data_IF_166456034653
#
_entry.id   IF_166456034653
#
_cell.length_a   1.000
_cell.length_b   1.000
_cell.length_c   1.000
_cell.angle_alpha   90.00
_cell.angle_beta   90.00
_cell.angle_gamma   90.00
#
_symmetry.space_group_name_H-M   'P 1'
#
loop_
_entity.id
_entity.type
_entity.pdbx_description
1 polymer ?
#
# COMPACT_ATOMS: atom_id res chain seq x y z
N UNK A 1 -12.11 0.38 26.31
CA UNK A 1 -13.04 0.53 25.06
C UNK A 1 -14.44 -0.24 25.09
N UNK A 2 -14.25 -1.35 25.69
CA UNK A 2 -15.23 -2.51 26.33
C UNK A 2 -16.30 -1.90 26.41
N UNK A 3 -16.08 -0.53 27.66
CA UNK A 3 -17.66 -0.28 28.66
C UNK A 3 -18.86 0.36 27.47
N UNK A 4 -17.93 0.91 26.55
CA UNK A 4 -18.92 1.76 25.17
C UNK A 4 -19.59 0.20 24.41
N UNK A 5 -19.06 -0.61 24.42
CA UNK A 5 -19.82 -2.16 23.69
C UNK A 5 -20.76 -2.21 24.41
N UNK A 6 -20.22 -2.83 25.60
CA UNK A 6 -21.35 -3.54 26.76
C UNK A 6 -22.89 -2.61 26.55
N UNK A 7 -22.36 -1.50 26.77
CA UNK A 7 -23.84 -0.97 26.56
C UNK A 7 -24.62 -1.32 25.49
N UNK A 8 -24.16 -1.16 23.90
CA UNK A 8 -24.98 -1.67 22.96
C UNK A 8 -25.05 -3.20 23.18
N UNK A 9 -24.45 -4.07 23.13
CA UNK A 9 -24.30 -5.19 23.90
C UNK A 9 -25.57 -5.37 24.62
N UNK A 10 -26.45 -4.90 25.48
CA UNK A 10 -27.06 -5.10 26.32
C UNK A 10 -28.16 -5.65 25.31
N UNK A 11 -28.17 -4.45 24.13
CA UNK A 11 -29.72 -4.38 23.43
C UNK A 11 -29.85 -5.76 22.30
N UNK A 12 -28.23 -6.56 21.97
CA UNK A 12 -28.54 -7.56 21.27
C UNK A 12 -29.05 -9.15 21.96
N UNK A 13 -29.08 -9.88 21.18
CA UNK A 13 -29.67 -11.11 21.24
C UNK A 13 -28.85 -12.02 22.07
N UNK A 14 -29.27 -12.45 22.74
CA UNK A 14 -28.62 -14.12 23.65
C UNK A 14 -27.85 -14.67 22.71
N UNK A 15 -26.51 -15.05 23.16
CA UNK A 15 -25.00 -15.68 22.35
C UNK A 15 -25.03 -14.98 20.98
N UNK A 16 -25.49 -13.68 21.08
CA UNK A 16 -24.47 -12.90 19.78
C UNK A 16 -22.79 -12.67 19.93
N UNK A 17 -22.29 -12.81 18.57
CA UNK A 17 -20.85 -12.44 18.85
C UNK A 17 -20.73 -11.11 18.92
N UNK A 18 -19.51 -10.31 19.40
CA UNK A 18 -19.53 -8.93 19.44
C UNK A 18 -18.30 -8.83 18.99
N UNK A 19 -18.06 -8.04 18.07
CA UNK A 19 -16.85 -7.68 16.97
C UNK A 19 -16.28 -6.44 17.28
N UNK A 20 -15.35 -6.37 17.81
CA UNK A 20 -14.69 -4.76 18.41
C UNK A 20 -13.78 -4.21 17.25
N UNK A 21 -13.80 -3.42 16.79
CA UNK A 21 -12.89 -2.93 15.57
C UNK A 21 -12.60 -1.36 16.43
N UNK A 22 -11.65 -1.30 16.49
CA UNK A 22 -10.56 -0.23 17.02
C UNK A 22 -10.74 0.61 15.60
N UNK A 23 -10.49 2.17 16.03
CA UNK A 23 -10.77 2.83 14.59
C UNK A 23 -9.57 3.79 14.47
N UNK A 24 -8.40 2.87 15.22
CA UNK A 24 -6.93 3.13 14.75
C UNK A 24 -6.14 2.24 13.86
N UNK A 25 -6.86 1.36 13.52
CA UNK A 25 -6.59 -0.06 12.90
C UNK A 25 -7.69 0.03 11.76
N UNK A 26 -7.71 1.27 10.53
CA UNK A 26 -8.35 1.17 9.47
C UNK A 26 -8.45 0.48 8.18
N UNK A 27 -6.79 -0.43 8.44
CA UNK A 27 -6.95 -1.67 7.16
C UNK A 27 -6.68 -3.05 7.59
N UNK A 28 -7.96 -3.24 9.00
CA UNK A 28 -8.31 -4.36 9.04
C UNK A 28 -8.42 -5.14 7.91
N UNK A 29 -8.24 -6.54 7.70
CA UNK A 29 -8.96 -7.33 6.53
C UNK A 29 -10.06 -7.75 7.01
N UNK A 30 -11.13 -8.14 6.11
CA UNK A 30 -12.21 -8.47 6.56
C UNK A 30 -12.47 -10.08 6.45
N UNK A 31 -10.69 -10.83 5.81
CA UNK A 31 -10.67 -11.72 6.49
C UNK A 31 -10.42 -12.05 7.85
N UNK A 32 -9.76 -11.28 8.45
CA UNK A 32 -9.29 -11.17 9.55
C UNK A 32 -9.94 -11.13 10.89
N UNK A 33 -11.30 -10.40 10.40
CA UNK A 33 -12.69 -10.18 11.26
C UNK A 33 -13.32 -12.11 10.97
N UNK A 34 -13.31 -12.45 10.00
CA UNK A 34 -14.04 -13.44 9.85
C UNK A 34 -13.20 -14.67 10.61
N UNK A 35 -12.03 -14.80 10.50
CA UNK A 35 -11.22 -15.58 10.99
C UNK A 35 -11.39 -15.73 12.81
N UNK A 36 -11.37 -14.66 13.03
CA UNK A 36 -11.80 -14.14 14.24
C UNK A 36 -12.85 -14.77 15.16
N UNK A 37 -13.83 -14.31 14.54
CA UNK A 37 -15.37 -14.57 14.78
C UNK A 37 -15.81 -16.53 14.58
N UNK A 38 -15.02 -16.98 13.63
CA UNK A 38 -15.29 -18.66 12.83
C UNK A 38 -14.54 -19.47 14.23
N UNK A 39 -13.78 -18.78 14.96
CA UNK A 39 -13.05 -19.45 16.25
C UNK A 39 -13.74 -19.90 17.59
N UNK A 40 -14.17 -17.99 17.31
CA UNK A 40 -15.79 -18.40 18.58
C UNK A 40 -17.26 -19.66 18.10
N UNK A 41 -17.59 -19.11 16.94
CA UNK A 41 -18.59 -20.26 16.36
C UNK A 41 -17.43 -22.06 16.38
N UNK A 42 -16.75 -22.07 16.53
CA UNK A 42 -16.41 -23.50 16.45
C UNK A 42 -16.18 -24.05 17.63
N UNK A 43 -15.46 -23.09 18.55
CA UNK A 43 -15.58 -23.44 19.85
C UNK A 43 -16.39 -22.53 20.72
N UNK A 44 -17.45 -23.30 21.82
CA UNK A 44 -18.33 -22.77 22.36
C UNK A 44 -17.52 -22.61 23.92
N UNK A 45 -16.37 -23.31 24.38
CA UNK A 45 -15.45 -23.02 25.10
C UNK A 45 -14.69 -21.36 25.07
N UNK A 46 -14.58 -20.75 24.14
CA UNK A 46 -13.90 -19.61 23.91
C UNK A 46 -14.33 -18.38 24.48
N UNK A 47 -13.92 -17.56 25.38
CA UNK A 47 -15.01 -16.74 26.02
C UNK A 47 -14.86 -15.04 24.96
N UNK A 48 -13.51 -15.29 24.26
CA UNK A 48 -13.08 -13.97 23.68
C UNK A 48 -11.73 -14.39 22.64
N UNK A 49 -11.77 -13.64 21.75
CA UNK A 49 -10.56 -13.84 20.47
C UNK A 49 -10.08 -12.69 20.06
N UNK A 50 -8.78 -12.64 19.51
CA UNK A 50 -7.84 -11.51 19.55
C UNK A 50 -6.79 -12.21 18.22
N UNK A 51 -6.76 -11.64 17.79
CA UNK A 51 -5.57 -11.64 16.64
C UNK A 51 -3.77 -11.67 16.91
N UNK A 52 -3.35 -12.01 16.14
CA UNK A 52 -1.61 -12.16 16.54
C UNK A 52 -0.98 -12.14 14.92
N UNK A 53 0.00 -11.25 14.25
CA UNK A 53 0.90 -11.53 13.21
C UNK A 53 2.10 -11.42 13.93
N UNK A 54 3.07 -12.49 12.78
CA UNK A 54 4.48 -12.80 13.15
C UNK A 54 5.21 -11.45 13.17
N UNK A 55 6.35 -10.95 13.55
CA UNK A 55 7.25 -10.17 13.92
C UNK A 55 8.37 -10.30 12.89
N UNK A 56 8.54 -9.29 11.85
CA UNK A 56 9.45 -9.63 10.91
C UNK A 56 10.87 -8.67 11.27
N UNK A 57 11.27 -7.45 12.21
CA UNK A 57 11.69 -6.98 12.85
C UNK A 57 12.42 -6.95 13.95
N UNK A 58 13.79 -7.42 14.05
CA UNK A 58 13.92 -7.33 15.51
C UNK A 58 13.43 -5.83 16.52
N UNK A 59 14.00 -4.37 16.45
CA UNK A 59 13.35 -3.46 16.88
C UNK A 59 11.80 -3.72 16.89
N UNK A 60 10.99 -4.20 16.33
CA UNK A 60 9.65 -4.14 16.85
C UNK A 60 9.35 -5.49 18.20
N UNK A 61 10.33 -6.71 17.94
CA UNK A 61 10.50 -7.26 19.02
C UNK A 61 10.41 -6.69 20.59
N UNK A 62 11.55 -5.80 20.42
CA UNK A 62 12.63 -4.69 21.90
C UNK A 62 11.69 -4.04 21.79
N UNK A 63 10.58 -3.41 20.91
CA UNK A 63 9.59 -1.92 21.27
C UNK A 63 8.96 -2.27 22.20
N UNK A 64 8.60 -1.46 23.08
CA UNK A 64 7.43 -1.65 24.18
C UNK A 64 5.46 -1.22 23.62
N UNK A 65 5.95 -0.55 22.52
CA UNK A 65 4.39 0.12 21.84
C UNK A 65 4.44 -1.57 21.11
N UNK A 66 5.04 -2.66 20.90
CA UNK A 66 4.73 -3.36 20.15
C UNK A 66 4.06 -4.60 21.18
N UNK A 67 2.90 -4.85 21.41
CA UNK A 67 2.59 -5.74 22.30
C UNK A 67 3.00 -7.44 21.63
N UNK A 68 3.51 -8.20 22.58
CA UNK A 68 3.82 -9.46 22.11
C UNK A 68 3.05 -10.26 22.72
N UNK A 69 2.67 -11.40 22.33
CA UNK A 69 1.97 -12.62 23.03
C UNK A 69 2.40 -13.88 22.42
N UNK A 70 2.13 -14.71 23.71
CA UNK A 70 2.18 -16.29 23.51
C UNK A 70 1.61 -17.15 23.97
N UNK A 71 1.38 -18.29 23.16
CA UNK A 71 0.10 -19.09 23.30
C UNK A 71 0.38 -20.53 23.61
N UNK A 72 -0.29 -21.49 24.34
CA UNK A 72 -0.40 -22.71 24.02
C UNK A 72 -0.37 -23.72 22.82
N UNK A 73 -0.22 -24.70 22.64
CA UNK A 73 -0.47 -25.20 21.41
C UNK A 73 -2.02 -25.60 20.89
N UNK A 74 -2.63 -24.96 21.75
CA UNK A 74 -4.52 -24.60 20.92
C UNK A 74 -4.28 -23.67 20.74
N UNK A 75 -3.39 -22.76 20.38
CA UNK A 75 -3.50 -21.47 20.64
C UNK A 75 -4.47 -20.25 21.26
N UNK A 76 -4.50 -21.20 22.86
CA UNK A 76 -5.33 -19.94 23.85
C UNK A 76 -3.94 -19.24 24.39
N UNK A 77 -4.14 -17.80 24.63
CA UNK A 77 -3.07 -17.14 24.93
C UNK A 77 -2.60 -17.25 26.67
N UNK A 78 -1.29 -17.21 27.12
CA UNK A 78 -0.53 -17.64 27.71
C UNK A 78 -0.59 -16.36 28.81
N UNK A 79 0.22 -15.08 28.11
CA UNK A 79 0.28 -14.16 28.39
C UNK A 79 0.39 -13.24 27.35
N UNK A 80 0.79 -12.03 27.75
CA UNK A 80 0.83 -10.72 26.74
C UNK A 80 1.57 -9.64 27.57
N UNK A 81 2.27 -9.18 26.95
CA UNK A 81 3.55 -8.11 27.31
C UNK A 81 4.14 -6.97 26.22
N UNK A 82 4.27 -6.06 27.16
CA UNK A 82 5.34 -5.22 26.24
C UNK A 82 6.75 -5.37 26.10
N UNK A 83 7.35 -6.70 26.91
CA UNK A 83 8.66 -6.93 27.13
C UNK A 83 8.89 -7.95 25.85
N UNK A 84 9.61 -8.56 25.55
CA UNK A 84 10.09 -9.74 24.58
C UNK A 84 9.55 -10.97 25.34
N UNK A 85 8.72 -11.49 25.19
CA UNK A 85 8.46 -12.98 25.25
C UNK A 85 7.83 -13.71 24.15
N UNK A 86 8.43 -15.48 23.94
CA UNK A 86 9.49 -15.78 25.03
C UNK A 86 10.92 -15.43 24.85
N UNK A 87 11.12 -15.11 26.17
CA UNK A 87 12.73 -15.02 26.55
C UNK A 87 14.19 -16.45 25.92
N UNK A 88 14.43 -16.30 25.31
CA UNK A 88 15.50 -17.03 24.59
C UNK A 88 16.68 -17.03 25.68
N UNK A 89 16.80 -17.66 27.04
CA UNK A 89 18.07 -17.68 27.66
C UNK A 89 19.09 -18.14 27.02
N UNK A 90 19.13 -19.28 26.60
CA UNK A 90 20.14 -20.08 26.02
C UNK A 90 21.32 -19.28 24.92
N UNK A 91 20.45 -18.73 24.35
CA UNK A 91 20.65 -17.44 22.93
C UNK A 91 21.45 -16.05 23.34
N UNK A 92 20.69 -16.12 24.57
CA UNK A 92 20.83 -14.51 25.54
C UNK A 92 22.31 -14.81 26.30
N UNK A 93 22.50 -15.98 26.73
CA UNK A 93 23.31 -15.97 27.52
C UNK A 93 25.13 -16.43 26.45
N UNK A 94 24.54 -16.72 25.12
CA UNK A 94 25.61 -16.94 24.43
C UNK A 94 26.03 -16.15 23.59
N UNK A 95 25.14 -14.99 23.24
CA UNK A 95 25.53 -13.48 22.67
C UNK A 95 25.57 -12.54 23.58
N UNK A 96 25.42 -12.29 24.86
CA UNK A 96 25.56 -11.46 26.00
C UNK A 96 24.45 -10.98 25.85
N UNK A 97 23.31 -10.43 25.12
CA UNK A 97 21.87 -9.79 24.81
C UNK A 97 20.92 -10.23 23.81
N UNK A 98 19.47 -10.16 24.39
CA UNK A 98 18.50 -10.44 23.12
C UNK A 98 18.71 -9.92 21.55
N UNK A 99 18.95 -8.87 21.82
CA UNK A 99 19.42 -8.18 20.71
C UNK A 99 20.47 -8.55 19.80
N UNK A 100 21.79 -8.85 20.52
CA UNK A 100 22.30 -9.54 19.37
C UNK A 100 22.27 -11.37 19.31
N UNK A 101 21.54 -11.98 19.98
CA UNK A 101 20.62 -13.47 19.86
C UNK A 101 20.19 -13.39 18.50
N UNK A 102 18.98 -12.28 18.65
CA UNK A 102 18.24 -12.02 17.46
C UNK A 102 19.10 -11.64 16.11
N UNK A 103 20.02 -11.09 16.26
CA UNK A 103 20.97 -10.31 14.94
C UNK A 103 21.58 -12.01 14.68
N UNK A 104 22.12 -12.54 15.22
CA UNK A 104 23.51 -14.34 14.98
C UNK A 104 22.34 -15.20 14.98
N UNK A 105 21.53 -15.09 15.04
CA UNK A 105 20.35 -16.63 15.34
C UNK A 105 19.05 -16.15 14.80
N UNK A 106 18.42 -15.92 13.57
CA UNK A 106 17.71 -15.11 12.66
C UNK A 106 16.21 -15.95 13.01
N UNK A 107 16.30 -17.64 13.38
CA UNK A 107 15.49 -18.48 13.89
C UNK A 107 14.95 -17.88 14.87
N UNK A 108 15.02 -17.48 15.69
CA UNK A 108 14.72 -16.92 16.82
C UNK A 108 13.38 -15.86 16.61
N UNK A 109 13.97 -14.94 15.57
CA UNK A 109 12.84 -14.19 15.35
C UNK A 109 11.13 -14.76 15.53
N UNK A 110 11.47 -15.63 14.11
CA UNK A 110 9.78 -16.67 14.80
C UNK A 110 8.93 -16.81 15.62
N UNK A 111 9.67 -16.92 16.88
CA UNK A 111 8.64 -17.31 17.80
C UNK A 111 8.27 -16.43 18.41
N UNK A 112 8.23 -15.26 18.26
CA UNK A 112 7.94 -13.70 18.51
C UNK A 112 5.86 -13.32 17.91
N UNK A 113 5.11 -12.81 17.96
CA UNK A 113 4.12 -12.73 17.94
C UNK A 113 3.53 -11.12 18.44
N UNK A 114 3.31 -10.43 17.51
CA UNK A 114 2.39 -9.24 17.43
C UNK A 114 0.73 -9.27 17.58
N UNK A 115 0.26 -8.74 18.73
CA UNK A 115 -0.75 -8.75 19.19
C UNK A 115 -1.24 -7.69 18.04
N UNK A 116 -2.65 -7.32 17.30
CA UNK A 116 -3.55 -6.58 16.80
C UNK A 116 -4.12 -6.27 17.38
N UNK A 117 -5.12 -5.86 17.99
CA UNK A 117 -5.36 -5.37 18.85
C UNK A 117 -7.40 -5.54 18.36
N UNK A 118 -7.21 -6.53 17.80
CA UNK A 118 -9.08 -6.75 17.36
C UNK A 118 -9.57 -7.28 18.60
N UNK A 119 -10.50 -7.59 18.93
CA UNK A 119 -11.23 -7.97 19.63
C UNK A 119 -12.39 -8.75 19.61
N UNK A 120 -12.95 -10.02 19.93
CA UNK A 120 -13.97 -10.58 19.74
C UNK A 120 -14.59 -11.35 20.55
N UNK A 121 -15.86 -11.35 21.24
CA UNK A 121 -16.72 -11.76 22.36
C UNK A 121 -17.80 -12.30 22.09
N UNK A 122 -17.51 -13.32 23.22
CA UNK A 122 -18.88 -13.66 23.50
C UNK A 122 -20.12 -12.60 24.27
N UNK A 123 -21.42 -12.13 23.16
CA UNK A 123 -21.93 -11.01 24.63
C UNK A 123 -21.91 -11.53 25.41
N UNK A 124 -21.85 -12.75 26.32
CA UNK A 124 -22.31 -13.04 27.93
C UNK A 124 -21.18 -13.22 29.03
N UNK A 125 -19.67 -13.30 28.10
CA UNK A 125 -18.82 -12.85 28.43
C UNK A 125 -18.69 -11.28 28.74
N UNK A 126 -18.79 -10.61 27.44
CA UNK A 126 -18.81 -9.06 27.10
C UNK A 126 -19.06 -7.94 28.76
N UNK A 127 -20.52 -8.72 28.73
CA UNK A 127 -21.64 -8.06 29.74
C UNK A 127 -20.84 -8.53 31.74
N UNK A 128 -19.94 -8.91 31.41
CA UNK A 128 -20.01 -9.77 32.50
C UNK A 128 -18.41 -9.19 33.12
N UNK A 129 -17.48 -9.09 31.85
CA UNK A 129 -15.95 -8.64 31.88
C UNK A 129 -16.01 -7.37 32.16
N UNK A 130 -16.75 -6.52 31.39
CA UNK A 130 -16.77 -4.89 31.74
C UNK A 130 -17.42 -4.22 33.16
N UNK A 131 -17.55 -5.40 33.88
CA UNK A 131 -17.68 -5.07 35.41
C UNK A 131 -16.84 -5.06 36.39
N UNK A 132 -15.50 -5.86 35.73
CA UNK A 132 -14.21 -6.63 36.30
C UNK A 132 -13.65 -5.41 36.62
N UNK A 133 -12.91 -5.10 38.10
CA UNK A 133 -11.99 -4.13 38.01
C UNK A 133 -10.78 -4.30 37.38
N UNK A 134 -10.19 -3.39 37.87
CA UNK A 134 -8.38 -3.68 36.57
C UNK A 134 -7.50 -4.12 37.62
N UNK A 135 -7.08 -5.27 37.24
CA UNK A 135 -5.83 -5.75 37.76
C UNK A 135 -4.87 -5.29 37.36
N UNK A 136 -4.21 -5.65 38.91
CA UNK A 136 -2.54 -5.21 38.92
C UNK A 136 -1.59 -5.26 37.36
N UNK A 137 -1.87 -6.72 36.87
CA UNK A 137 -1.30 -6.44 35.70
C UNK A 137 -1.71 -5.59 34.39
N UNK A 138 -3.32 -5.66 34.39
CA UNK A 138 -3.85 -4.58 33.43
C UNK A 138 -2.85 -3.34 33.51
N UNK A 139 -2.99 -2.50 34.96
CA UNK A 139 -2.21 -1.19 35.44
C UNK A 139 -0.84 -1.15 35.25
N UNK A 140 0.10 -2.67 34.87
CA UNK A 140 1.58 -2.50 34.67
C UNK A 140 1.76 -2.31 33.40
N UNK A 141 1.35 -3.26 32.60
CA UNK A 141 1.43 -3.32 31.43
C UNK A 141 0.65 -2.62 30.41
N UNK A 142 -0.47 -1.79 30.97
CA UNK A 142 -1.58 -0.78 29.92
C UNK A 142 -2.27 -2.05 28.79
N UNK A 143 -2.56 -3.02 29.68
CA UNK A 143 -2.97 -4.19 28.66
C UNK A 143 -4.28 -4.84 29.32
N UNK A 144 -5.80 -4.33 28.46
CA UNK A 144 -6.92 -4.78 29.14
C UNK A 144 -7.59 -6.55 29.10
N UNK A 145 -6.78 -7.03 28.28
CA UNK A 145 -6.71 -8.13 28.15
C UNK A 145 -5.84 -9.34 29.43
N UNK A 146 -5.36 -8.70 30.24
CA UNK A 146 -4.53 -9.46 30.93
C UNK A 146 -5.67 -9.57 32.09
N UNK A 147 -6.60 -8.14 32.48
CA UNK A 147 -7.69 -8.29 33.58
C UNK A 147 -8.58 -9.91 32.90
N UNK A 148 -8.74 -9.94 31.38
CA UNK A 148 -9.63 -11.40 31.17
C UNK A 148 -8.87 -12.37 31.79
N UNK A 149 -7.90 -12.88 31.33
CA UNK A 149 -6.96 -13.76 31.95
C UNK A 149 -6.91 -13.79 33.18
N UNK A 150 -6.82 -13.39 34.30
CA UNK A 150 -6.67 -13.29 35.59
C UNK A 150 -7.68 -13.72 36.24
N UNK A 151 -8.88 -13.55 35.58
CA UNK A 151 -10.22 -13.96 35.68
C UNK A 151 -10.77 -14.88 34.73
N UNK A 152 -9.99 -15.52 34.41
CA UNK A 152 -10.20 -17.06 34.04
C UNK A 152 -10.40 -17.09 32.41
N UNK A 153 -10.50 -16.14 31.48
CA UNK A 153 -11.04 -16.29 30.35
C UNK A 153 -10.32 -17.19 29.49
N UNK A 154 -11.38 -17.38 28.78
CA UNK A 154 -10.11 -18.22 27.52
C UNK A 154 -10.56 -17.31 26.22
N UNK A 155 -8.83 -16.75 26.46
CA UNK A 155 -8.77 -16.16 25.13
C UNK A 155 -8.32 -17.48 23.70
N UNK A 156 -8.28 -16.93 22.68
CA UNK A 156 -7.77 -17.82 21.54
C UNK A 156 -6.92 -16.76 20.63
N UNK A 157 -6.38 -16.94 20.66
CA UNK A 157 -5.25 -16.49 19.76
C UNK A 157 -5.16 -16.63 18.22
N UNK A 158 -5.87 -15.65 17.24
CA UNK A 158 -6.12 -16.00 15.59
C UNK A 158 -4.68 -15.92 15.00
N UNK A 159 -4.04 -16.30 14.80
CA UNK A 159 -2.59 -15.86 13.63
C UNK A 159 -3.28 -15.74 12.50
N UNK A 160 -2.72 -14.33 11.89
CA UNK A 160 -3.10 -13.97 10.32
C UNK A 160 -1.43 -13.43 9.91
N UNK A 161 -1.72 -13.29 8.32
CA UNK A 161 -0.36 -13.49 7.73
C UNK A 161 -0.58 -12.12 6.75
N UNK A 162 -1.99 -11.37 6.95
CA UNK A 162 -1.56 -10.03 6.21
C UNK A 162 -1.52 -9.16 8.02
N UNK A 163 -0.55 -8.11 7.62
CA UNK A 163 -0.24 -7.33 8.41
C UNK A 163 -1.03 -6.27 9.05
N UNK A 164 -1.11 -5.99 10.02
CA UNK A 164 -2.03 -4.57 10.66
C UNK A 164 -1.38 -3.22 10.55
N UNK A 165 -1.67 -1.97 10.15
CA UNK A 165 -0.91 -0.87 9.88
C UNK A 165 -2.11 -0.22 10.68
N UNK A 166 -1.90 -0.11 12.20
CA UNK A 166 -2.27 0.52 13.48
C UNK A 166 -1.37 2.02 13.31
N UNK A 167 -2.42 2.95 13.08
CA UNK A 167 -2.31 4.56 13.80
C UNK A 167 -1.98 5.36 14.56
N UNK A 168 -0.67 5.04 15.12
CA UNK A 168 -0.44 5.25 16.49
C UNK A 168 0.60 7.14 15.95
N UNK A 169 1.04 7.14 14.98
CA UNK A 169 2.26 8.26 14.78
C UNK A 169 1.76 8.71 13.47
N UNK A 170 2.74 10.18 13.57
CA UNK A 170 2.37 10.82 11.76
C UNK A 170 2.75 9.53 10.97
N UNK A 171 3.87 9.47 11.33
CA UNK A 171 4.46 8.27 9.75
C UNK A 171 3.77 6.96 9.71
N UNK A 172 2.95 6.34 10.62
CA UNK A 172 2.01 5.34 10.29
C UNK A 172 0.89 6.13 9.51
N UNK A 173 0.19 7.39 9.87
CA UNK A 173 -0.86 7.93 9.14
C UNK A 173 -0.14 8.36 7.75
N UNK A 174 0.51 8.49 7.56
CA UNK A 174 1.35 8.85 5.96
C UNK A 174 1.18 7.73 5.19
N UNK A 175 2.16 6.44 6.00
CA UNK A 175 1.72 5.29 5.32
C UNK A 175 0.28 4.66 4.97
N UNK A 176 -0.32 4.80 5.74
CA UNK A 176 -1.91 4.37 6.15
C UNK A 176 -2.36 5.32 4.88
N UNK A 177 -2.11 6.55 4.73
CA UNK A 177 -3.05 7.18 3.61
C UNK A 177 -1.96 6.91 2.01
N UNK A 178 -0.66 6.78 2.51
CA UNK A 178 -0.34 6.40 1.36
C UNK A 178 -0.95 4.64 0.58
N UNK A 179 -1.01 3.76 1.46
CA UNK A 179 -1.52 2.98 1.08
C UNK A 179 -3.74 2.86 0.76
N UNK A 180 -3.79 3.78 1.39
CA UNK A 180 -5.60 3.77 1.08
C UNK A 180 -5.34 4.38 -0.64
N UNK A 181 -4.62 5.50 -0.70
CA UNK A 181 -4.20 6.77 -1.77
C UNK A 181 -4.19 5.22 -2.75
N UNK A 182 -3.14 4.18 -3.12
CA UNK A 182 -2.89 3.41 -4.14
C UNK A 182 -3.66 2.01 -3.99
N UNK A 183 -3.81 1.94 -3.24
CA UNK A 183 -4.88 0.46 -3.70
C UNK A 183 -6.12 0.64 -3.98
N UNK A 184 -6.80 2.48 -4.08
CA UNK A 184 -7.38 2.68 -4.60
C UNK A 184 -7.80 3.50 -6.14
N UNK A 185 -6.46 3.09 -6.77
CA UNK A 185 -6.23 3.53 -8.37
C UNK A 185 -6.80 2.19 -9.05
N UNK A 186 -7.64 2.72 -9.93
CA UNK A 186 -8.20 1.78 -11.23
C UNK A 186 -7.29 2.16 -12.49
N UNK A 187 -6.93 0.76 -12.72
CA UNK A 187 -5.95 1.58 -14.34
C UNK A 187 -7.20 0.49 -15.41
N UNK A 188 -7.67 1.54 -16.08
CA UNK A 188 -8.18 1.20 -17.70
C UNK A 188 -7.92 1.89 -18.71
N UNK A 189 -8.83 1.29 -19.67
CA UNK A 189 -8.17 2.08 -20.59
C UNK A 189 -9.11 3.38 -21.41
N UNK A 190 -8.84 4.47 -21.85
CA UNK A 190 -8.72 5.47 -21.83
C UNK A 190 -9.58 5.43 -23.20
N UNK A 191 -10.63 6.55 -23.07
CA UNK A 191 -11.72 6.74 -24.35
C UNK A 191 -11.71 8.09 -24.43
N UNK A 192 -12.57 8.52 -26.10
CA UNK A 192 -12.48 10.09 -26.18
C UNK A 192 -13.24 10.93 -25.15
N UNK A 193 -14.01 9.98 -24.43
CA UNK A 193 -14.58 11.14 -23.27
C UNK A 193 -13.93 11.59 -21.94
N UNK A 194 -12.54 10.73 -21.71
CA UNK A 194 -11.40 10.91 -21.06
C UNK A 194 -10.60 12.04 -20.99
N UNK A 195 -10.54 12.50 -22.59
CA UNK A 195 -9.66 13.32 -23.11
C UNK A 195 -9.57 14.84 -22.75
N UNK A 196 -10.81 15.24 -21.67
CA UNK A 196 -10.53 16.58 -21.03
C UNK A 196 -9.64 16.28 -19.49
N UNK A 197 -9.92 15.02 -19.01
CA UNK A 197 -9.13 14.48 -17.75
C UNK A 197 -7.52 14.85 -18.06
N UNK A 198 -7.40 13.98 -19.15
CA UNK A 198 -5.87 13.79 -19.88
C UNK A 198 -5.05 14.67 -20.33
N UNK A 199 -6.00 16.08 -20.82
CA UNK A 199 -5.71 17.22 -21.14
C UNK A 199 -4.83 18.06 -19.66
N UNK A 200 -5.98 18.19 -18.76
CA UNK A 200 -5.65 18.61 -17.56
C UNK A 200 -4.59 18.02 -16.85
N UNK A 201 -4.23 17.03 -16.61
CA UNK A 201 -2.82 15.74 -16.56
C UNK A 201 -1.68 16.28 -17.38
N UNK A 202 -1.81 16.39 -18.06
CA UNK A 202 -0.86 16.44 -19.19
C UNK A 202 0.00 18.10 -18.93
N UNK A 203 -1.32 19.22 -18.84
CA UNK A 203 -0.90 20.48 -18.63
C UNK A 203 -0.01 20.65 -17.03
N UNK A 204 -1.08 20.04 -16.46
CA UNK A 204 0.00 20.23 -15.10
C UNK A 204 0.94 19.88 -14.61
N UNK A 205 0.95 18.49 -15.25
CA UNK A 205 2.49 17.97 -15.16
C UNK A 205 3.39 18.81 -15.66
N UNK A 206 3.31 19.18 -16.95
CA UNK A 206 4.11 19.85 -17.64
C UNK A 206 4.26 21.35 -16.69
N UNK A 207 3.88 22.01 -16.18
CA UNK A 207 3.37 23.01 -15.72
C UNK A 207 4.76 23.22 -14.18
N UNK A 208 3.90 22.04 -13.51
CA UNK A 208 4.84 21.19 -12.56
C UNK A 208 6.36 21.02 -12.50
N UNK A 209 6.63 20.39 -13.48
CA UNK A 209 7.84 19.39 -14.06
C UNK A 209 8.82 20.17 -14.34
N UNK A 210 8.32 21.07 -15.67
CA UNK A 210 9.26 21.79 -16.30
C UNK A 210 9.84 23.60 -16.10
N UNK A 211 8.61 23.76 -15.33
CA UNK A 211 9.04 25.46 -14.59
C UNK A 211 10.67 25.21 -14.28
N UNK A 212 10.58 26.68 -15.03
CA UNK A 212 12.20 26.54 -14.90
C UNK A 212 12.97 26.11 -16.05
N UNK A 213 12.52 25.18 -16.40
CA UNK A 213 13.48 24.23 -17.10
C UNK A 213 13.16 24.30 -18.84
N UNK A 214 12.11 24.23 -19.37
CA UNK A 214 11.61 24.96 -20.75
C UNK A 214 11.00 26.44 -20.24
N UNK A 215 11.15 27.26 -21.95
CA UNK A 215 10.72 28.61 -21.29
C UNK A 215 8.89 28.92 -21.11
N UNK A 216 9.25 30.04 -20.12
CA UNK A 216 7.59 30.23 -19.68
C UNK A 216 6.81 30.60 -20.85
N UNK A 217 6.79 30.88 -22.43
CA UNK A 217 6.13 31.11 -22.98
C UNK A 217 5.93 29.81 -23.73
N UNK A 218 6.31 28.64 -23.56
CA UNK A 218 5.80 27.81 -23.90
C UNK A 218 4.74 27.31 -23.55
N UNK A 219 5.01 27.19 -21.91
CA UNK A 219 4.16 26.76 -20.94
C UNK A 219 2.57 27.69 -20.76
N UNK A 220 3.34 28.83 -20.96
CA UNK A 220 2.14 29.91 -20.92
C UNK A 220 0.92 29.50 -22.10
N UNK A 221 1.57 29.08 -23.42
CA UNK A 221 0.65 28.44 -24.50
C UNK A 221 0.52 26.96 -24.34
N UNK A 222 0.60 26.36 -23.44
CA UNK A 222 0.10 24.64 -23.54
C UNK A 222 -1.05 24.80 -22.43
N UNK A 223 -2.02 25.19 -23.14
CA UNK A 223 -3.90 24.96 -22.73
C UNK A 223 -4.44 23.99 -22.69
N UNK A 224 -5.28 23.63 -21.27
CA UNK A 224 -6.17 22.37 -21.51
C UNK A 224 -7.32 21.96 -22.80
N UNK A 225 -7.11 23.04 -23.25
CA UNK A 225 -8.32 22.99 -24.49
C UNK A 225 -7.78 22.63 -25.99
N UNK A 226 -6.54 23.05 -26.23
CA UNK A 226 -5.44 22.62 -27.06
C UNK A 226 -5.38 21.23 -26.84
N UNK A 227 -4.69 20.64 -25.84
CA UNK A 227 -4.50 19.98 -25.65
C UNK A 227 -5.78 18.77 -25.49
N UNK A 228 -6.57 18.48 -25.29
CA UNK A 228 -7.95 18.28 -25.44
C UNK A 228 -8.68 17.85 -26.54
N UNK A 229 -8.41 18.99 -27.50
CA UNK A 229 -8.40 18.72 -28.77
C UNK A 229 -7.53 17.89 -29.73
N UNK A 230 -6.39 17.89 -29.24
CA UNK A 230 -5.31 17.41 -30.00
C UNK A 230 -5.50 15.33 -29.41
N UNK A 231 -6.00 15.36 -28.15
CA UNK A 231 -5.73 14.19 -27.52
C UNK A 231 -7.21 13.38 -28.21
N UNK A 232 -7.98 14.28 -28.22
CA UNK A 232 -9.85 13.73 -29.30
C UNK A 232 -9.49 13.35 -30.59
N UNK A 233 -8.58 13.79 -31.47
CA UNK A 233 -7.77 13.75 -32.64
C UNK A 233 -6.98 12.19 -32.70
N UNK A 234 -6.13 12.39 -31.73
CA UNK A 234 -5.61 11.05 -31.35
C UNK A 234 -6.15 9.61 -31.55
N UNK A 235 -7.27 10.08 -30.50
CA UNK A 235 -8.39 8.59 -30.13
C UNK A 235 -9.17 8.18 -31.45
N UNK A 236 -8.86 8.83 -32.33
CA UNK A 236 -9.46 8.65 -34.26
C UNK A 236 -8.41 7.94 -35.10
N UNK A 237 -6.96 7.82 -34.13
CA UNK A 237 -6.34 7.54 -35.49
C UNK A 237 -5.97 5.41 -35.35
N UNK A 238 -5.82 5.42 -36.18
CA UNK A 238 -5.95 3.66 -36.33
C UNK A 238 -4.37 3.18 -35.43
N UNK A 239 -4.78 2.47 -34.16
CA UNK A 239 -3.46 1.80 -33.55
C UNK A 239 -2.82 2.45 -32.43
N UNK A 240 -3.57 3.66 -32.04
CA UNK A 240 -3.82 4.83 -31.02
C UNK A 240 -4.22 3.90 -29.74
N UNK A 241 -3.62 3.97 -28.74
CA UNK A 241 -3.86 3.79 -27.50
C UNK A 241 -3.52 4.29 -26.03
N UNK A 242 -4.34 4.07 -25.20
CA UNK A 242 -4.13 4.70 -24.25
C UNK A 242 -4.81 4.17 -22.34
N UNK A 243 -3.69 3.97 -21.51
CA UNK A 243 -4.52 3.48 -20.20
C UNK A 243 -4.07 4.75 -19.37
N UNK A 244 -5.54 5.10 -18.59
CA UNK A 244 -5.30 6.12 -17.17
C UNK A 244 -5.39 5.38 -16.49
N UNK A 245 -4.51 5.92 -15.18
CA UNK A 245 -4.81 5.67 -13.78
C UNK A 245 -6.20 6.50 -13.09
N UNK A 246 -7.08 6.05 -12.11
CA UNK A 246 -7.92 6.99 -11.64
C UNK A 246 -8.31 6.80 -10.44
N UNK A 247 -8.24 7.39 -9.42
CA UNK A 247 -9.01 7.83 -7.86
C UNK A 247 -10.34 7.91 -8.17
N UNK A 248 -11.05 7.22 -7.24
CA UNK A 248 -12.68 7.42 -6.73
C UNK A 248 -12.41 8.78 -6.20
N UNK A 249 -11.75 9.67 -5.83
CA UNK A 249 -11.90 11.24 -5.26
C UNK A 249 -11.19 12.10 -6.04
N UNK A 250 -10.21 11.79 -7.05
CA UNK A 250 -9.99 13.00 -7.94
C UNK A 250 -9.75 12.44 -9.29
N UNK A 251 -10.74 11.59 -9.55
CA UNK A 251 -10.71 11.14 -10.94
C UNK A 251 -9.42 10.77 -11.91
N UNK A 252 -8.97 10.72 -12.96
CA UNK A 252 -7.88 10.55 -13.78
C UNK A 252 -6.60 11.27 -12.89
N UNK A 253 -5.80 10.77 -12.41
CA UNK A 253 -4.41 11.20 -12.14
C UNK A 253 -3.11 10.90 -12.69
N UNK A 254 -3.39 10.36 -13.66
CA UNK A 254 -2.23 9.52 -14.67
C UNK A 254 -2.77 9.09 -15.78
N UNK A 255 -1.99 8.98 -16.84
CA UNK A 255 -2.13 8.47 -18.42
C UNK A 255 -1.01 7.71 -18.93
N UNK A 256 -0.43 6.91 -20.22
CA UNK A 256 0.33 6.80 -20.64
C UNK A 256 -0.58 6.25 -22.26
N UNK A 257 -0.25 6.81 -23.12
CA UNK A 257 -0.19 7.08 -24.16
C UNK A 257 0.48 5.71 -25.18
N UNK A 258 0.09 5.32 -26.40
CA UNK A 258 1.22 4.60 -27.25
C UNK A 258 0.38 4.03 -28.26
N UNK A 259 1.16 3.35 -29.45
CA UNK A 259 1.24 2.95 -30.55
C UNK A 259 2.14 2.41 -31.40
N UNK A 260 1.67 2.44 -32.70
CA UNK A 260 3.11 2.08 -33.92
C UNK A 260 4.17 3.18 -33.76
N UNK A 261 5.23 2.79 -34.38
CA UNK A 261 6.43 4.05 -34.44
C UNK A 261 5.43 5.21 -35.05
N UNK A 262 6.28 6.35 -35.02
CA UNK A 262 6.07 7.76 -35.68
C UNK A 262 7.55 7.96 -36.07
N UNK A 263 8.52 6.94 -36.09
CA UNK A 263 9.87 7.65 -36.43
C UNK A 263 9.84 5.89 -37.67
N UNK A 264 10.30 6.32 -38.92
CA UNK A 264 10.52 5.44 -39.73
C UNK A 264 11.75 4.62 -40.10
N UNK A 265 12.60 5.27 -39.40
CA UNK A 265 14.08 4.82 -39.60
C UNK A 265 14.40 4.56 -38.25
N UNK A 266 13.88 4.22 -36.80
CA UNK A 266 14.29 3.86 -35.73
C UNK A 266 13.53 2.00 -36.21
N UNK A 267 14.51 1.27 -35.10
CA UNK A 267 14.77 -0.34 -35.59
C UNK A 267 13.23 -0.73 -34.38
N UNK A 268 12.55 0.37 -33.98
CA UNK A 268 11.52 -0.04 -33.00
C UNK A 268 10.22 -0.20 -34.03
N UNK A 269 9.26 -1.30 -33.40
CA UNK A 269 8.08 -1.55 -33.87
C UNK A 269 6.57 -0.29 -33.21
N UNK A 270 7.22 -0.10 -32.22
CA UNK A 270 6.06 0.62 -31.43
C UNK A 270 6.88 2.01 -30.55
N UNK A 271 5.79 2.65 -30.47
CA UNK A 271 6.40 3.82 -29.07
C UNK A 271 5.77 4.37 -28.04
N UNK A 272 5.97 4.48 -26.59
CA UNK A 272 5.33 5.12 -25.73
C UNK A 272 5.79 6.26 -26.11
N UNK A 273 4.34 7.48 -26.35
CA UNK A 273 3.97 8.38 -26.76
C UNK A 273 4.42 9.49 -25.85
N UNK A 274 3.82 9.27 -24.87
CA UNK A 274 3.93 9.97 -23.41
C UNK A 274 3.31 8.91 -22.00
N UNK A 275 4.00 9.43 -21.13
CA UNK A 275 3.57 9.14 -19.96
C UNK A 275 3.48 9.85 -18.85
N UNK A 276 2.65 10.31 -18.65
CA UNK A 276 2.18 11.74 -17.03
C UNK A 276 1.52 11.42 -16.22
N UNK A 277 1.91 11.77 -14.89
CA UNK A 277 0.77 11.10 -13.21
C UNK A 277 1.08 12.90 -12.92
N UNK A 278 0.13 13.54 -12.33
CA UNK A 278 0.29 14.38 -11.18
C UNK A 278 0.95 14.30 -10.27
N UNK A 279 1.58 15.41 -9.78
CA UNK A 279 2.80 15.45 -8.87
C UNK A 279 2.67 14.78 -7.50
N UNK A 280 1.21 14.68 -7.01
CA UNK A 280 0.87 14.27 -6.13
C UNK A 280 1.18 12.65 -6.30
N UNK A 281 0.64 12.29 -7.17
CA UNK A 281 0.55 10.76 -7.34
C UNK A 281 2.43 10.38 -8.22
N UNK A 282 2.80 10.87 -8.19
CA UNK A 282 4.98 10.70 -8.40
C UNK A 282 4.92 9.75 -7.52
N UNK A 283 5.95 8.77 -7.47
CA UNK A 283 6.71 8.03 -6.73
C UNK A 283 5.65 6.89 -5.99
N UNK A 284 4.77 6.78 -6.34
CA UNK A 284 3.77 5.47 -5.64
C UNK A 284 3.50 4.54 -6.45
N UNK A 285 4.42 4.00 -7.39
CA UNK A 285 4.35 2.98 -8.62
C UNK A 285 3.60 2.89 -9.41
N UNK A 286 2.77 4.14 -9.69
CA UNK A 286 1.91 4.28 -10.39
C UNK A 286 2.23 4.24 -12.21
N UNK A 287 3.45 4.76 -12.46
CA UNK A 287 3.64 5.36 -13.59
C UNK A 287 4.68 4.02 -14.03
N UNK A 288 5.21 3.27 -13.41
CA UNK A 288 5.81 1.80 -13.15
C UNK A 288 4.28 0.75 -13.52
N UNK A 289 3.10 0.66 -12.92
CA UNK A 289 2.22 0.18 -13.35
C UNK A 289 1.38 0.66 -15.27
N UNK A 290 1.62 1.60 -15.44
CA UNK A 290 0.99 1.89 -16.46
C UNK A 290 1.88 1.97 -18.03
N UNK A 291 3.22 1.93 -17.58
CA UNK A 291 4.40 1.53 -18.19
C UNK A 291 4.19 0.09 -18.78
N UNK A 292 3.60 -1.01 -17.57
CA UNK A 292 4.02 -2.41 -17.53
C UNK A 292 2.56 -2.65 -18.45
N UNK A 293 1.37 -2.21 -18.13
CA UNK A 293 0.32 -2.34 -18.95
C UNK A 293 0.30 -1.61 -20.31
N UNK A 294 1.02 -0.76 -20.51
CA UNK A 294 1.20 -0.53 -21.61
C UNK A 294 2.21 -1.71 -22.94
N UNK A 295 3.55 -2.27 -22.34
CA UNK A 295 4.36 -3.00 -22.84
C UNK A 295 3.26 -4.76 -22.76
N UNK A 296 2.28 -4.81 -21.98
CA UNK A 296 1.59 -6.02 -22.28
C UNK A 296 1.13 -6.05 -23.18
N UNK A 297 0.06 -4.99 -23.11
CA UNK A 297 -0.92 -4.62 -24.40
C UNK A 297 -0.30 -4.60 -25.74
N UNK A 298 1.07 -4.11 -26.23
CA UNK A 298 2.12 -4.21 -26.78
C UNK A 298 2.35 -5.46 -27.21
N UNK A 299 2.70 -6.26 -26.51
CA UNK A 299 3.30 -8.05 -26.72
C UNK A 299 2.04 -8.61 -27.35
N UNK A 300 0.93 -8.27 -26.52
CA UNK A 300 -0.21 -9.17 -27.31
C UNK A 300 -1.00 -8.10 -28.11
N UNK A 301 -0.28 -7.45 -29.33
CA UNK A 301 -0.58 -7.29 -30.20
C UNK A 301 0.21 -7.56 -31.30
N UNK A 302 1.57 -8.23 -30.42
CA UNK A 302 2.55 -8.81 -31.22
C UNK A 302 3.57 -8.04 -31.42
N UNK A 303 4.07 -6.78 -31.08
CA UNK A 303 4.79 -6.07 -30.83
C UNK A 303 6.04 -5.93 -30.06
N UNK A 304 7.04 -6.77 -30.57
CA UNK A 304 8.34 -7.14 -29.93
C UNK A 304 9.33 -6.03 -29.60
N UNK A 305 8.97 -4.58 -29.82
CA UNK A 305 10.25 -3.55 -29.80
C UNK A 305 9.32 -2.25 -29.59
N UNK A 306 9.57 -1.73 -28.26
CA UNK A 306 9.56 -0.19 -28.10
C UNK A 306 10.14 0.83 -27.55
N UNK A 307 10.18 2.34 -28.08
CA UNK A 307 11.19 2.87 -27.51
C UNK A 307 10.08 4.11 -26.89
N UNK A 308 10.76 5.47 -26.39
CA UNK A 308 10.43 6.89 -25.93
C UNK A 308 11.52 7.86 -26.45
N UNK A 309 10.91 8.90 -26.50
CA UNK A 309 11.88 10.11 -26.93
C UNK A 309 11.55 11.21 -25.35
N UNK A 310 12.70 11.46 -24.96
CA UNK A 310 12.17 12.18 -23.85
C UNK A 310 13.64 13.29 -23.29
N UNK A 311 12.78 14.63 -23.34
CA UNK A 311 14.02 15.72 -23.22
C UNK A 311 15.12 15.57 -22.29
N UNK A 312 16.47 15.83 -22.91
CA UNK A 312 17.89 15.32 -21.78
C UNK A 312 17.92 16.26 -20.27
N UNK A 313 17.12 17.28 -20.53
CA UNK A 313 16.86 18.34 -19.62
C UNK A 313 15.98 17.83 -18.46
N UNK A 314 15.17 16.51 -19.21
CA UNK A 314 14.04 16.06 -18.31
C UNK A 314 15.08 14.88 -16.86
N UNK A 315 13.70 15.28 -15.67
CA UNK A 315 14.66 14.90 -13.96
C UNK A 315 14.10 14.07 -14.32
N UNK A 316 13.18 13.23 -15.42
CA UNK A 316 12.56 11.37 -15.16
C UNK A 316 13.31 10.74 -16.08
N UNK A 317 14.77 11.04 -16.42
CA UNK A 317 15.55 9.85 -17.28
C UNK A 317 15.91 8.72 -16.39
N UNK A 318 15.72 8.58 -14.60
CA UNK A 318 16.13 7.47 -14.14
C UNK A 318 14.64 6.53 -13.80
N UNK A 319 13.48 7.27 -14.12
CA UNK A 319 12.55 6.15 -13.91
C UNK A 319 12.82 5.28 -15.38
N UNK A 320 13.17 5.81 -16.71
CA UNK A 320 13.46 4.94 -17.91
C UNK A 320 14.11 4.11 -17.75
N UNK A 321 15.68 4.32 -17.29
CA UNK A 321 16.38 3.78 -16.77
C UNK A 321 16.31 2.34 -15.97
N UNK A 322 15.63 2.75 -14.71
CA UNK A 322 14.79 1.81 -13.94
C UNK A 322 13.95 0.77 -14.54
N UNK A 323 12.93 1.07 -15.49
CA UNK A 323 12.35 0.44 -16.48
C UNK A 323 13.16 -0.36 -17.50
N UNK A 324 14.21 -0.30 -17.20
CA UNK A 324 15.10 -1.18 -18.20
C UNK A 324 15.79 -0.38 -19.82
N UNK A 325 15.41 0.87 -19.94
CA UNK A 325 15.27 1.08 -21.00
C UNK A 325 16.75 1.92 -21.45
N UNK A 326 17.17 1.35 -22.63
CA UNK A 326 18.85 1.46 -22.93
C UNK A 326 18.46 2.91 -23.81
N UNK A 327 19.55 3.70 -23.70
CA UNK A 327 20.10 5.07 -24.69
C UNK A 327 20.37 4.24 -25.90
N UNK A 328 19.15 4.44 -27.09
CA UNK A 328 20.13 4.41 -28.40
C UNK A 328 20.15 5.24 -29.33
N UNK A 329 19.54 6.54 -28.99
CA UNK A 329 19.77 7.77 -29.49
C UNK A 329 19.50 8.65 -29.51
N UNK A 330 19.84 9.92 -29.65
CA UNK A 330 19.78 11.28 -29.44
C UNK A 330 19.33 11.86 -30.76
N UNK A 331 18.94 13.42 -30.04
CA UNK A 331 18.00 14.17 -31.30
C UNK A 331 17.80 15.39 -30.31
N UNK A 332 17.16 16.33 -31.45
CA UNK A 332 16.51 17.39 -31.17
C UNK A 332 15.55 17.62 -31.27
N UNK A 333 14.57 18.58 -30.19
CA UNK A 333 13.47 19.08 -30.31
C UNK A 333 13.00 20.56 -30.07
N UNK A 334 12.28 21.38 -30.92
CA UNK A 334 12.14 22.51 -30.61
C UNK A 334 10.91 23.00 -29.39
N UNK A 335 11.12 23.92 -28.49
CA UNK A 335 9.78 24.32 -27.70
C UNK A 335 10.02 25.90 -27.53
N UNK A 336 8.55 26.49 -28.30
CA UNK A 336 9.07 27.75 -28.63
C UNK A 336 9.79 27.70 -29.98
N UNK A 337 11.08 28.80 -29.37
CA UNK A 337 11.88 29.07 -30.02
C UNK A 337 13.52 28.81 -29.87
N UNK A 338 13.39 27.76 -28.67
CA UNK A 338 14.16 27.20 -27.73
C UNK A 338 14.54 25.57 -28.53
N UNK A 339 15.98 25.46 -28.90
CA UNK A 339 16.00 23.83 -29.19
C UNK A 339 16.83 23.06 -27.59
N UNK A 340 16.37 21.86 -27.85
CA UNK A 340 16.38 21.14 -26.87
C UNK A 340 17.04 20.00 -27.20
N UNK A 341 18.08 19.06 -26.47
CA UNK A 341 18.62 17.67 -27.22
C UNK A 341 17.11 16.81 -26.60
N UNK A 342 17.10 15.91 -27.24
CA UNK A 342 16.22 14.76 -26.92
C UNK A 342 17.37 13.05 -26.65
N UNK A 343 16.73 12.48 -25.55
CA UNK A 343 16.79 10.89 -25.76
C UNK A 343 16.28 10.17 -25.74
N UNK A 344 16.89 9.28 -26.86
CA UNK A 344 16.11 8.52 -27.13
C UNK A 344 16.19 7.08 -26.30
N UNK A 345 14.97 6.22 -25.37
CA UNK A 345 15.11 5.51 -24.76
C UNK A 345 14.43 4.36 -25.45
N UNK A 346 15.17 2.89 -25.35
CA UNK A 346 14.86 1.87 -26.27
C UNK A 346 14.28 0.38 -25.38
N UNK A 347 13.35 -0.09 -26.13
CA UNK A 347 13.50 -1.24 -25.12
C UNK A 347 13.08 -2.26 -26.41
N UNK A 348 13.84 -4.05 -26.27
CA UNK A 348 14.20 -4.83 -27.29
C UNK A 348 13.53 -6.01 -26.55
N UNK A 349 12.96 -6.86 -26.82
CA UNK A 349 12.53 -8.09 -26.27
C UNK A 349 11.14 -7.77 -25.43
N UNK A 350 10.36 -7.19 -25.84
CA UNK A 350 9.28 -6.84 -24.55
C UNK A 350 8.75 -7.87 -23.62
#
# INVERSE_FOLDING_TARGET
GSDRIAEVAETLPENSIIVNVQGDEPLISPTTIEKAVEALLQDETVDMATTCEPIHAIKDVLSADVVKVVTDENGFALYFSRLPIPFPREAVKKYGSLENALRKEKDLLSVYRKHTGLYVYRREFLLKYTKLLQTDLEKTEMLEQLRALENGAKIKVVEVLEGSIGVDTKEDFEKVKQIIETENIVYRRANVKDALAVAKVHVESWHKSFAGIVPQEFLDNLTVEKREQAFRQRFGEENYKMFVAETANDGIVGFADFGKSREKDFAFEAELYAIYLLPEFQRKGIGENLFKLCQKEMIADKVNSMYLMALDVSPYKPFYEKMGGQIVGKGNHFLALVEYETVIYGWKDL
#
